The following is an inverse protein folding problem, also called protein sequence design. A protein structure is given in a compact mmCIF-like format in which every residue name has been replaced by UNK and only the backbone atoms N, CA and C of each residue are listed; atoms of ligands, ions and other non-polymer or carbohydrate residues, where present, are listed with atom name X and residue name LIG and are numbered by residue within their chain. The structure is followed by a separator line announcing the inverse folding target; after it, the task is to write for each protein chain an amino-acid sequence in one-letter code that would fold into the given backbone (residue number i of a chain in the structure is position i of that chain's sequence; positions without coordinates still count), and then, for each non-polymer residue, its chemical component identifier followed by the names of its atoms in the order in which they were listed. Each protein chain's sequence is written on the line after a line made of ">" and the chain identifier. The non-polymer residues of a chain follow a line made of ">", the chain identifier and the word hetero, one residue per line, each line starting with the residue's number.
data_IF_311172452591
#
_entry.id   IF_311172452591
#
_cell.length_a   1.000
_cell.length_b   1.000
_cell.length_c   1.000
_cell.angle_alpha   90.00
_cell.angle_beta   90.00
_cell.angle_gamma   90.00
#
_symmetry.space_group_name_H-M   'P 1'
#
loop_
_entity.id
_entity.type
_entity.pdbx_description
1 polymer ?
#
# COMPACT_ATOMS: atom_id res chain seq x y z
N UNK A 1 -2.12 11.66 8.59
CA UNK A 1 -1.35 11.32 8.27
C UNK A 1 -1.30 11.36 6.66
N UNK A 2 0.13 11.16 6.27
CA UNK A 2 0.58 12.07 4.72
C UNK A 2 -0.18 10.65 3.71
N UNK A 3 -0.26 11.25 2.49
CA UNK A 3 -0.69 10.09 1.26
C UNK A 3 0.23 8.83 1.28
N UNK A 4 1.17 9.23 1.10
CA UNK A 4 2.50 8.25 1.17
C UNK A 4 2.53 7.48 2.61
N UNK A 5 2.16 7.69 3.30
CA UNK A 5 2.51 6.78 4.72
C UNK A 5 0.87 5.74 4.48
N UNK A 6 0.04 6.55 4.51
CA UNK A 6 -1.83 5.58 4.17
C UNK A 6 -1.35 4.91 2.75
N UNK A 7 -0.79 5.12 1.57
CA UNK A 7 -0.45 3.77 0.74
C UNK A 7 0.52 2.85 1.08
N UNK A 8 1.51 3.49 1.92
CA UNK A 8 2.50 2.56 2.50
C UNK A 8 1.83 0.97 3.48
N UNK A 9 0.94 1.91 4.09
CA UNK A 9 0.13 0.85 5.01
C UNK A 9 -0.66 -0.44 4.43
N UNK A 10 -1.34 0.87 3.43
CA UNK A 10 -2.58 0.15 2.51
C UNK A 10 -1.60 -1.68 1.76
N UNK A 11 -0.89 -0.92 0.88
CA UNK A 11 0.34 -2.17 0.44
C UNK A 11 1.07 -2.97 1.46
N UNK A 12 1.43 -2.65 2.30
CA UNK A 12 1.62 -3.47 3.77
C UNK A 12 0.72 -4.77 3.81
N UNK A 13 -0.64 -3.98 4.01
CA UNK A 13 -2.13 -4.97 4.93
C UNK A 13 -2.48 -6.13 3.12
N UNK A 14 -1.88 -5.70 2.03
CA UNK A 14 -1.92 -6.62 0.88
C UNK A 14 -1.28 -7.35 0.43
N UNK A 15 0.51 -7.02 0.80
CA UNK A 15 1.97 -7.87 1.32
C UNK A 15 1.31 -8.85 2.01
N UNK A 16 0.79 -8.59 3.20
CA UNK A 16 0.60 -9.76 4.61
C UNK A 16 -0.54 -10.35 4.78
N UNK A 17 -1.75 -9.65 3.58
CA UNK A 17 -2.88 -10.12 4.10
C UNK A 17 -2.97 -12.19 3.90
N UNK A 18 -3.28 -12.40 4.93
CA UNK A 18 -3.28 -13.88 5.14
C UNK A 18 -4.84 -15.05 4.36
N UNK A 19 -5.30 -13.97 3.61
CA UNK A 19 -6.59 -14.13 2.67
C UNK A 19 -6.15 -13.55 1.13
N UNK A 20 -6.61 -14.28 0.23
CA UNK A 20 -6.86 -13.24 -1.06
C UNK A 20 -8.35 -12.22 -0.78
N UNK A 21 -9.63 -12.38 -0.48
CA UNK A 21 -10.58 -11.55 0.30
C UNK A 21 -10.32 -10.49 0.62
N UNK A 22 -9.11 -10.50 2.00
CA UNK A 22 -8.08 -9.45 2.74
C UNK A 22 -7.14 -8.69 1.74
N UNK A 23 -6.55 -9.29 1.19
CA UNK A 23 -5.23 -9.04 -0.38
C UNK A 23 -6.11 -8.32 -1.27
N UNK A 24 -6.96 -8.47 -1.77
CA UNK A 24 -8.32 -7.83 -2.86
C UNK A 24 -8.70 -6.55 -2.00
N UNK A 25 -9.23 -6.73 -0.94
CA UNK A 25 -9.60 -5.21 -0.03
C UNK A 25 -8.30 -4.36 0.04
N UNK A 26 -7.58 -4.94 0.38
CA UNK A 26 -6.63 -4.10 0.69
C UNK A 26 -5.45 -3.73 -0.73
N UNK A 27 -6.19 -4.31 -1.82
CA UNK A 27 -5.22 -3.84 -3.15
C UNK A 27 -6.11 -2.45 -3.14
N UNK A 28 -7.29 -2.89 -3.25
CA UNK A 28 -8.62 -1.79 -4.04
C UNK A 28 -8.00 -0.48 -2.98
N UNK A 29 -8.42 -0.83 -1.61
CA UNK A 29 -7.98 0.85 -0.28
C UNK A 29 -6.59 1.36 -1.29
N UNK A 30 -5.81 0.41 -1.50
CA UNK A 30 -4.30 0.51 -1.99
C UNK A 30 -4.33 1.83 -3.09
N UNK A 31 -5.32 1.07 -4.28
CA UNK A 31 -5.50 2.24 -5.60
C UNK A 31 -6.46 3.14 -5.35
N UNK A 32 -7.28 2.93 -4.61
CA UNK A 32 -8.34 4.30 -4.09
C UNK A 32 -7.49 5.72 -3.37
N UNK A 33 -6.20 5.04 -2.93
CA UNK A 33 -5.34 6.08 -2.18
C UNK A 33 -4.12 6.54 -3.06
N UNK A 34 -3.60 5.84 -3.89
CA UNK A 34 -2.89 5.75 -4.79
C UNK A 34 -3.58 6.36 -6.05
N UNK A 35 -4.61 6.79 -6.58
CA UNK A 35 -5.09 7.53 -7.91
C UNK A 35 -4.71 9.32 -7.09
N UNK A 36 -4.95 9.48 -5.86
CA UNK A 36 -4.72 10.79 -5.13
C UNK A 36 -3.21 11.75 -5.13
N UNK A 37 -2.81 10.44 -5.20
CA UNK A 37 -1.16 10.03 -5.46
C UNK A 37 -0.29 10.65 -6.85
N UNK A 38 1.08 11.29 -6.60
CA UNK A 38 1.60 11.59 -7.51
C UNK A 38 2.72 10.31 -7.82
N UNK A 39 3.03 9.78 -9.01
CA UNK A 39 3.85 8.64 -9.51
C UNK A 39 5.13 8.83 -8.19
N UNK A 40 5.86 9.86 -8.34
CA UNK A 40 6.83 9.54 -6.87
C UNK A 40 6.13 8.80 -5.70
N UNK A 41 4.87 9.34 -5.07
CA UNK A 41 4.51 9.13 -4.10
C UNK A 41 4.06 7.46 -4.07
N UNK A 42 4.19 6.98 -5.00
CA UNK A 42 3.64 5.94 -5.17
C UNK A 42 4.72 4.99 -5.38
N UNK A 43 5.41 5.66 -6.02
CA UNK A 43 7.15 4.78 -6.23
C UNK A 43 7.08 4.42 -4.78
N UNK A 44 7.56 5.55 -3.99
CA UNK A 44 7.99 5.52 -2.30
C UNK A 44 7.31 4.94 -1.82
N UNK A 45 6.19 4.54 -2.02
CA UNK A 45 5.25 3.95 -0.93
C UNK A 45 5.35 2.24 -1.16
N UNK A 46 5.36 1.93 -2.62
CA UNK A 46 5.91 0.59 -2.73
C UNK A 46 7.15 0.18 -2.70
N UNK A 47 8.35 1.27 -2.40
CA UNK A 47 9.44 0.73 -1.50
C UNK A 47 9.62 0.75 0.15
N UNK A 48 8.63 1.69 0.30
CA UNK A 48 8.13 1.51 1.69
C UNK A 48 7.70 0.21 2.42
N UNK A 49 6.58 0.05 1.08
CA UNK A 49 5.74 -1.08 2.12
C UNK A 49 6.35 -2.69 2.22
N UNK A 50 7.50 -2.45 0.78
CA UNK A 50 8.34 -3.89 0.57
C UNK A 50 9.33 -3.71 2.04
N UNK A 51 10.56 -3.11 2.08
CA UNK A 51 10.89 -2.79 3.31
C UNK A 51 10.36 -3.56 4.87
N UNK A 52 9.25 -2.96 4.87
CA UNK A 52 8.15 -3.44 5.73
C UNK A 52 7.44 -5.00 5.70
N UNK A 53 7.15 -5.44 5.24
CA UNK A 53 6.83 -6.68 4.76
C UNK A 53 7.75 -7.29 5.08
N UNK A 54 9.43 -7.34 4.73
CA UNK A 54 10.46 -8.07 4.09
C UNK A 54 10.81 -7.86 6.05
N UNK A 55 10.39 -7.30 6.98
CA UNK A 55 11.39 -6.95 8.09
C UNK A 55 10.33 -7.68 9.61
#
# INVERSE_FOLDING_TARGET
>A
MSPTAALTRALVLALTAPDQARADRAIALAESIGAGCTAKQVAQAKRNAAKLARA
#
